data_IF_300385120070
#
_entry.id   IF_300385120070
#
_cell.length_a   1.000
_cell.length_b   1.000
_cell.length_c   1.000
_cell.angle_alpha   90.00
_cell.angle_beta   90.00
_cell.angle_gamma   90.00
#
_symmetry.space_group_name_H-M   'P 1'
#
loop_
_entity.id
_entity.type
_entity.pdbx_description
1 polymer ?
#
# COMPACT_ATOMS: atom_id res chain seq x y z
N UNK A 1 8.85 -19.65 34.60
CA UNK A 1 10.05 -20.76 34.85
C UNK A 1 9.50 -21.88 35.53
N UNK A 2 10.19 -23.68 35.97
CA UNK A 2 9.73 -24.19 36.94
C UNK A 2 10.13 -23.19 38.56
N UNK A 3 8.90 -23.93 39.56
CA UNK A 3 8.78 -23.37 40.64
C UNK A 3 8.73 -24.67 41.81
N UNK A 4 9.81 -24.55 42.57
CA UNK A 4 9.69 -25.80 43.38
C UNK A 4 9.28 -25.35 44.58
N UNK A 5 8.04 -26.22 45.02
CA UNK A 5 7.64 -25.60 46.79
C UNK A 5 8.12 -27.13 47.17
N UNK A 6 8.86 -26.21 48.24
CA UNK A 6 9.78 -27.64 49.60
C UNK A 6 8.76 -27.62 50.74
N UNK A 7 8.66 -28.65 51.77
CA UNK A 7 7.45 -28.65 52.56
C UNK A 7 8.50 -29.61 53.99
N UNK A 8 8.90 -28.92 54.81
CA UNK A 8 9.61 -29.97 55.56
C UNK A 8 8.57 -30.03 57.00
N UNK A 9 8.39 -31.00 57.44
CA UNK A 9 7.71 -31.34 58.55
C UNK A 9 8.82 -31.31 59.73
N UNK A 10 7.70 -31.15 61.01
CA UNK A 10 8.93 -30.35 62.66
C UNK A 10 10.15 -31.89 62.28
N UNK A 11 9.39 -33.31 62.22
CA UNK A 11 10.68 -34.32 62.17
C UNK A 11 12.05 -34.77 60.80
N UNK A 12 11.99 -33.80 59.84
CA UNK A 12 12.83 -33.79 58.99
C UNK A 12 12.44 -34.38 57.83
N UNK A 13 11.17 -34.85 57.17
CA UNK A 13 10.46 -35.34 56.23
C UNK A 13 10.24 -33.92 55.34
N UNK A 14 10.63 -34.41 54.02
CA UNK A 14 10.49 -33.48 52.71
C UNK A 14 9.77 -34.04 51.88
N UNK A 15 8.60 -33.19 51.29
CA UNK A 15 7.68 -33.29 50.16
C UNK A 15 8.05 -31.85 49.35
N UNK A 16 8.24 -32.67 48.38
CA UNK A 16 8.76 -31.06 46.96
C UNK A 16 7.50 -31.51 46.38
N UNK A 17 7.17 -30.10 45.77
CA UNK A 17 6.03 -30.20 44.86
C UNK A 17 6.19 -29.14 43.81
N UNK A 18 6.13 -29.42 42.30
CA UNK A 18 6.21 -28.14 41.33
C UNK A 18 5.11 -27.36 40.33
N UNK A 19 5.44 -26.31 39.92
CA UNK A 19 4.28 -26.06 39.56
C UNK A 19 5.17 -25.41 38.23
N UNK A 20 4.71 -24.99 37.33
CA UNK A 20 5.00 -23.78 35.68
C UNK A 20 4.76 -22.94 35.81
N UNK A 21 5.43 -22.01 35.64
CA UNK A 21 5.11 -20.77 34.80
C UNK A 21 5.16 -20.30 33.55
N UNK A 22 4.29 -20.51 32.37
CA UNK A 22 4.34 -20.12 31.46
C UNK A 22 3.92 -19.02 30.52
N UNK A 23 4.70 -18.12 30.16
CA UNK A 23 4.17 -16.63 29.49
C UNK A 23 3.64 -17.12 27.90
N UNK A 24 2.88 -16.32 27.42
CA UNK A 24 1.68 -16.31 26.39
C UNK A 24 2.82 -16.74 25.66
N UNK A 25 2.65 -16.76 24.32
CA UNK A 25 3.36 -16.19 22.93
C UNK A 25 3.43 -15.10 23.21
N UNK A 26 4.55 -14.46 22.07
CA UNK A 26 4.68 -13.19 21.91
C UNK A 26 3.64 -12.92 20.43
N UNK A 27 2.88 -11.06 20.92
CA UNK A 27 2.28 -10.83 19.80
C UNK A 27 2.79 -10.51 19.10
N UNK A 28 2.29 -11.04 17.22
CA UNK A 28 2.69 -10.71 16.48
C UNK A 28 1.56 -10.36 15.32
N UNK A 29 1.66 -9.31 14.78
CA UNK A 29 1.20 -8.17 14.15
C UNK A 29 0.94 -9.31 12.89
N UNK A 30 1.91 -9.53 12.04
CA UNK A 30 1.77 -9.48 10.77
C UNK A 30 1.38 -8.58 9.54
N UNK A 31 1.30 -7.20 9.74
CA UNK A 31 1.02 -6.29 8.80
C UNK A 31 1.47 -6.40 7.39
N UNK A 32 0.31 -6.27 6.61
CA UNK A 32 0.31 -5.76 5.17
C UNK A 32 -0.05 -4.79 4.73
N UNK A 33 -0.07 -4.32 3.64
CA UNK A 33 -0.40 -3.29 2.97
C UNK A 33 -0.97 -3.14 1.29
N UNK A 34 -1.33 -2.24 0.99
CA UNK A 34 -1.48 -1.90 -0.34
C UNK A 34 -1.57 -0.49 -0.62
N UNK A 35 -1.03 0.09 -1.48
CA UNK A 35 -0.71 1.11 -2.29
C UNK A 35 -2.20 1.75 -2.65
N UNK A 36 -2.34 3.15 -2.96
CA UNK A 36 -3.24 3.79 -3.70
C UNK A 36 -3.09 3.69 -5.21
N UNK A 37 -4.36 3.74 -5.94
CA UNK A 37 -4.46 3.37 -7.65
C UNK A 37 -3.51 4.48 -8.31
N UNK A 38 -3.61 5.59 -7.69
CA UNK A 38 -3.68 6.89 -8.51
C UNK A 38 -2.66 8.29 -7.70
N UNK A 39 -1.70 8.38 -8.42
CA UNK A 39 -1.34 9.88 -7.22
C UNK A 39 -2.34 10.53 -6.71
N UNK A 40 -2.26 10.93 -5.79
CA UNK A 40 -3.12 12.12 -4.65
C UNK A 40 -4.49 11.42 -4.66
N UNK A 41 -4.57 9.96 -4.95
CA UNK A 41 -5.78 9.23 -4.38
C UNK A 41 -5.78 8.38 -3.26
N UNK A 42 -6.63 8.37 -1.97
CA UNK A 42 -6.70 7.94 -1.06
C UNK A 42 -7.49 6.55 -0.92
N UNK A 43 -7.19 5.83 -1.48
CA UNK A 43 -7.70 4.29 -1.69
C UNK A 43 -7.15 3.20 -1.13
N UNK A 44 -5.76 3.49 -0.39
CA UNK A 44 -5.02 2.74 0.14
C UNK A 44 -5.35 2.01 1.06
N UNK A 45 -4.53 0.72 1.76
CA UNK A 45 -5.29 -0.06 2.78
C UNK A 45 -4.24 -1.04 3.18
N UNK A 46 -4.33 -0.99 4.74
CA UNK A 46 -3.47 -1.64 5.64
C UNK A 46 -4.01 -2.96 6.35
N UNK A 47 -3.36 -3.80 6.73
CA UNK A 47 -4.67 -4.95 7.35
C UNK A 47 -3.45 -5.84 8.24
N UNK A 48 -3.99 -6.25 9.24
CA UNK A 48 -3.04 -7.07 10.35
C UNK A 48 -3.67 -8.20 10.57
N UNK A 49 -2.79 -9.36 11.29
CA UNK A 49 -3.20 -10.33 11.22
C UNK A 49 -2.70 -10.82 12.17
N UNK A 50 -3.03 -10.55 13.95
CA UNK A 50 -2.26 -10.73 15.15
C UNK A 50 -2.09 -12.33 15.44
N UNK A 51 -1.09 -12.93 15.74
CA UNK A 51 -1.02 -14.44 16.04
C UNK A 51 -0.04 -14.73 17.92
N UNK A 52 0.13 -15.13 18.06
CA UNK A 52 0.13 -15.22 19.61
C UNK A 52 -0.28 -14.46 20.32
N UNK A 53 0.12 -13.59 21.72
CA UNK A 53 -0.70 -13.18 22.89
C UNK A 53 -2.04 -14.13 23.03
N UNK A 54 -2.63 -13.28 23.90
CA UNK A 54 -4.11 -13.83 24.26
C UNK A 54 -5.49 -13.02 24.04
N UNK A 55 -5.64 -13.51 23.00
CA UNK A 55 -7.89 -12.63 22.62
C UNK A 55 -8.47 -12.64 23.33
N UNK A 56 -9.28 -11.74 23.32
CA UNK A 56 -9.38 -10.31 22.24
C UNK A 56 -8.39 -9.68 22.03
N UNK A 57 -8.12 -9.06 20.98
CA UNK A 57 -6.99 -7.95 20.58
C UNK A 57 -8.27 -6.73 20.51
N UNK A 58 -7.75 -5.67 20.83
CA UNK A 58 -7.70 -4.22 20.25
C UNK A 58 -7.03 -3.92 19.43
N UNK A 59 -7.25 -2.81 18.13
CA UNK A 59 -6.49 -2.26 17.38
C UNK A 59 -6.93 -0.50 17.71
N UNK A 60 -5.63 0.09 17.47
CA UNK A 60 -5.73 1.77 17.78
C UNK A 60 -4.65 2.58 16.53
N UNK A 61 -5.38 2.68 15.36
CA UNK A 61 -4.64 3.30 14.34
C UNK A 61 -4.29 4.86 14.11
N UNK A 62 -3.19 5.05 14.04
CA UNK A 62 -2.71 6.60 13.91
C UNK A 62 -2.01 6.88 12.62
N UNK A 63 -2.31 7.96 11.66
CA UNK A 63 -3.60 8.49 12.24
C UNK A 63 -4.70 7.97 12.26
N UNK A 64 -5.74 8.51 12.52
CA UNK A 64 -7.46 8.02 12.52
C UNK A 64 -7.66 7.47 11.03
N UNK A 65 -7.67 6.52 10.52
CA UNK A 65 -7.81 6.11 9.10
C UNK A 65 -9.66 6.70 9.10
N UNK A 66 -9.74 6.69 7.63
CA UNK A 66 -11.40 7.35 7.59
C UNK A 66 -12.29 5.91 7.73
N UNK A 67 -12.20 4.68 7.29
CA UNK A 67 -12.93 3.58 7.33
C UNK A 67 -11.94 2.22 8.53
N UNK A 68 -12.45 1.76 9.14
CA UNK A 68 -11.90 0.72 9.43
C UNK A 68 -10.94 0.72 11.13
N UNK A 69 -10.75 2.40 11.74
CA UNK A 69 -10.14 2.21 13.09
C UNK A 69 -11.31 1.50 14.07
N UNK A 70 -10.16 0.63 15.10
CA UNK A 70 -10.96 -0.33 16.02
C UNK A 70 -10.72 -1.77 15.49
N UNK A 71 -10.21 -2.39 14.36
CA UNK A 71 -10.08 -3.40 13.44
C UNK A 71 -9.49 -3.58 13.01
N UNK A 72 -9.16 -4.83 12.67
CA UNK A 72 -7.23 -5.41 12.03
C UNK A 72 -7.19 -4.32 10.65
N UNK A 73 -8.37 -3.72 10.01
CA UNK A 73 -8.23 -3.39 8.72
C UNK A 73 -8.53 -2.09 8.48
N UNK A 74 -7.89 -0.96 8.30
CA UNK A 74 -7.60 -0.13 8.02
C UNK A 74 -7.97 0.54 6.28
N UNK A 75 -9.00 1.36 5.67
CA UNK A 75 -9.24 1.80 4.85
C UNK A 75 -9.30 3.07 4.31
N UNK A 76 -9.11 3.36 2.84
CA UNK A 76 -9.38 4.61 2.60
C UNK A 76 -7.74 5.60 2.88
N UNK A 77 -7.05 4.44 3.21
CA UNK A 77 -5.72 5.51 3.44
C UNK A 77 -5.12 6.73 2.23
N UNK A 78 -4.51 7.39 2.61
CA UNK A 78 -3.60 8.46 1.61
C UNK A 78 -2.56 8.02 2.14
N UNK A 79 -1.99 8.47 0.90
CA UNK A 79 -0.25 8.19 0.92
C UNK A 79 0.28 8.85 2.59
N UNK A 80 1.05 7.86 2.83
CA UNK A 80 2.00 8.54 4.09
C UNK A 80 1.92 7.05 5.72
N UNK A 81 2.28 7.79 5.96
CA UNK A 81 3.01 6.57 7.55
C UNK A 81 1.65 6.59 7.97
N UNK A 82 1.52 5.34 8.58
CA UNK A 82 0.15 4.71 9.53
C UNK A 82 0.92 3.93 10.67
N UNK A 83 0.61 4.42 12.05
CA UNK A 83 1.13 2.98 12.88
C UNK A 83 -0.40 2.47 13.33
N UNK A 84 -0.42 1.22 13.93
CA UNK A 84 -1.21 0.73 14.41
C UNK A 84 -0.71 -0.30 15.95
N UNK A 85 -1.59 0.46 16.90
CA UNK A 85 -1.12 -0.35 18.30
C UNK A 85 -2.34 -1.35 18.52
N UNK A 86 -1.73 -2.70 18.58
CA UNK A 86 -2.36 -3.28 19.04
C UNK A 86 -2.08 -4.03 20.32
N UNK A 87 -3.38 -4.41 21.11
CA UNK A 87 -2.75 -4.92 22.40
C UNK A 87 -4.06 -5.78 22.72
N UNK A 88 -3.37 -7.35 23.63
CA UNK A 88 -4.23 -8.30 23.83
C UNK A 88 -4.74 -8.13 25.10
N UNK A 89 -5.67 -8.77 25.39
CA UNK A 89 -6.47 -9.23 26.61
C UNK A 89 -5.57 -9.08 27.85
N UNK A 90 -4.29 -9.68 27.91
CA UNK A 90 -3.47 -9.57 29.22
C UNK A 90 -2.97 -7.92 29.63
N UNK A 91 -3.14 -7.02 28.32
CA UNK A 91 -2.29 -5.59 28.09
C UNK A 91 -0.73 -6.13 27.86
N UNK A 92 -0.39 -7.03 26.96
CA UNK A 92 0.52 -7.21 26.10
C UNK A 92 0.64 -6.30 24.86
N UNK A 93 0.85 -6.01 24.28
CA UNK A 93 0.98 -4.38 23.30
C UNK A 93 2.07 -5.36 21.99
N UNK A 94 1.58 -4.27 20.63
CA UNK A 94 2.47 -3.95 19.48
C UNK A 94 2.40 -2.88 18.97
N UNK A 95 3.33 -2.44 18.61
CA UNK A 95 3.15 -0.77 17.85
C UNK A 95 3.71 -1.44 16.68
N UNK A 96 3.10 -1.36 15.12
CA UNK A 96 4.23 -1.52 14.24
C UNK A 96 3.79 -0.07 13.03
N UNK A 97 4.59 0.14 12.18
CA UNK A 97 4.38 1.14 11.17
C UNK A 97 4.26 0.62 9.96
N UNK A 98 3.59 0.89 9.15
CA UNK A 98 3.36 1.10 7.66
C UNK A 98 3.43 2.20 6.78
N UNK A 99 4.12 2.24 5.54
CA UNK A 99 3.81 3.48 4.60
C UNK A 99 3.17 3.09 3.24
N UNK A 100 1.67 3.70 3.50
CA UNK A 100 1.39 3.73 2.09
C UNK A 100 2.00 4.58 1.20
N UNK A 101 2.27 4.03 -0.21
CA UNK A 101 3.09 4.79 -1.34
C UNK A 101 1.55 4.90 -2.24
N UNK A 102 2.14 5.46 -2.85
CA UNK A 102 1.55 6.63 -4.35
C UNK A 102 2.54 5.68 -5.83
N UNK A 103 2.07 5.91 -6.79
CA UNK A 103 2.76 5.94 -8.40
C UNK A 103 3.53 7.25 -8.45
N UNK A 104 3.96 7.41 -9.23
CA UNK A 104 5.03 8.19 -9.68
C UNK A 104 3.75 9.38 -10.26
N UNK A 105 3.99 10.59 -10.30
CA UNK A 105 3.02 11.40 -11.47
C UNK A 105 3.11 11.17 -12.63
N UNK A 106 2.19 10.68 -13.24
CA UNK A 106 2.37 10.53 -14.83
C UNK A 106 2.27 11.93 -15.76
N UNK A 107 3.59 12.00 -16.47
CA UNK A 107 3.90 12.81 -17.29
C UNK A 107 4.24 12.23 -18.60
N UNK A 108 3.66 13.10 -19.97
CA UNK A 108 4.16 12.52 -21.34
C UNK A 108 4.91 13.39 -21.39
N UNK A 109 6.37 12.99 -22.86
CA UNK A 109 6.98 12.85 -23.79
C UNK A 109 6.97 12.93 -25.22
N UNK A 110 6.74 13.74 -25.67
CA UNK A 110 6.10 13.54 -27.30
C UNK A 110 7.66 13.74 -28.03
N UNK A 111 7.36 13.21 -29.08
CA UNK A 111 8.67 13.41 -30.20
C UNK A 111 7.93 13.49 -31.55
N UNK A 112 8.51 14.52 -32.08
CA UNK A 112 7.97 15.03 -33.45
C UNK A 112 8.85 14.96 -34.59
N UNK A 113 8.16 14.54 -35.54
CA UNK A 113 8.57 14.22 -37.44
C UNK A 113 8.30 15.36 -37.67
N UNK A 114 8.54 16.45 -38.24
CA UNK A 114 8.03 17.31 -39.09
C UNK A 114 7.63 16.69 -40.65
N UNK A 115 6.89 17.78 -41.09
CA UNK A 115 6.45 16.86 -42.62
C UNK A 115 8.22 17.09 -43.34
N UNK A 116 8.09 16.67 -44.59
CA UNK A 116 8.81 16.95 -45.38
C UNK A 116 9.11 18.15 -45.95
N UNK A 117 8.15 18.42 -46.63
CA UNK A 117 7.89 19.39 -47.67
C UNK A 117 6.70 20.13 -47.13
N UNK A 118 6.75 21.21 -47.68
CA UNK A 118 5.65 22.26 -47.55
C UNK A 118 4.47 21.98 -48.21
N UNK A 119 3.06 21.34 -47.99
CA UNK A 119 1.81 20.87 -48.26
C UNK A 119 2.42 19.59 -48.01
N UNK A 120 3.31 18.70 -47.39
CA UNK A 120 3.05 17.26 -47.32
C UNK A 120 2.21 17.18 -46.16
N UNK A 121 1.75 15.99 -45.56
CA UNK A 121 1.04 15.17 -44.64
C UNK A 121 1.40 14.16 -44.00
N UNK A 122 3.18 14.18 -44.22
CA UNK A 122 3.67 12.73 -43.72
C UNK A 122 4.32 13.27 -41.85
N UNK A 123 4.00 14.13 -41.17
CA UNK A 123 4.33 14.41 -39.62
C UNK A 123 3.89 13.33 -39.31
N UNK A 124 4.62 13.30 -37.98
CA UNK A 124 4.22 11.94 -36.90
C UNK A 124 4.35 12.50 -35.49
N UNK A 125 4.12 12.13 -34.93
CA UNK A 125 4.16 12.66 -32.67
C UNK A 125 3.96 11.40 -32.44
N UNK A 126 5.02 10.54 -31.84
CA UNK A 126 5.25 9.71 -30.70
C UNK A 126 4.83 10.59 -29.44
N UNK A 127 4.66 9.93 -28.77
CA UNK A 127 4.32 9.95 -26.83
C UNK A 127 4.60 8.68 -26.37
N UNK A 128 5.50 8.97 -25.20
CA UNK A 128 6.37 8.27 -24.22
C UNK A 128 5.51 8.65 -22.94
N UNK A 129 5.05 7.87 -22.58
CA UNK A 129 3.71 8.40 -20.96
C UNK A 129 5.16 7.86 -20.18
N UNK A 130 5.24 8.52 -18.14
CA UNK A 130 6.29 8.06 -18.03
C UNK A 130 5.26 8.08 -16.09
N UNK A 131 5.74 7.32 -15.54
CA UNK A 131 4.52 7.50 -14.23
C UNK A 131 3.58 7.05 -14.26
N UNK A 132 2.39 7.44 -13.18
CA UNK A 132 1.45 6.86 -13.02
C UNK A 132 0.80 5.13 -13.39
N UNK A 133 -0.45 5.11 -13.18
CA UNK A 133 -0.26 3.28 -13.26
C UNK A 133 -1.07 2.81 -14.34
N UNK A 134 -0.69 2.01 -14.70
CA UNK A 134 -0.74 1.84 -16.72
C UNK A 134 -2.40 0.70 -16.36
N UNK A 135 -2.73 0.13 -17.96
CA UNK A 135 -2.22 0.85 -18.46
C UNK A 135 -3.13 2.41 -19.16
N UNK A 136 -2.19 2.71 -19.93
CA UNK A 136 -2.52 4.59 -20.24
C UNK A 136 -3.55 4.20 -21.95
N UNK A 137 -4.73 4.98 -22.04
CA UNK A 137 -5.34 5.64 -23.12
C UNK A 137 -4.53 6.63 -23.90
N UNK A 138 -4.88 6.65 -25.12
CA UNK A 138 -4.85 8.14 -26.00
C UNK A 138 -5.68 8.98 -26.85
N UNK A 139 -6.23 9.71 -26.78
CA UNK A 139 -7.23 10.53 -27.45
C UNK A 139 -6.56 12.06 -27.71
N UNK A 140 -6.68 11.84 -29.22
CA UNK A 140 -5.72 12.97 -29.88
C UNK A 140 -6.58 14.12 -30.83
N UNK A 141 -6.49 15.33 -30.44
CA UNK A 141 -7.62 16.12 -31.39
C UNK A 141 -6.50 17.30 -32.09
N UNK A 142 -7.45 16.94 -33.45
CA UNK A 142 -8.09 16.40 -34.28
C UNK A 142 -7.47 14.72 -33.98
N UNK A 143 -8.53 14.14 -34.33
CA UNK A 143 -8.49 12.48 -34.44
C UNK A 143 -7.65 12.29 -35.91
N UNK A 144 -6.32 11.75 -35.80
CA UNK A 144 -5.23 11.62 -36.65
C UNK A 144 -5.78 10.56 -37.86
N UNK A 145 -5.40 11.02 -38.87
CA UNK A 145 -5.83 9.50 -39.93
C UNK A 145 -5.10 8.47 -40.02
N UNK A 146 -4.35 7.79 -38.99
CA UNK A 146 -3.57 7.17 -38.60
C UNK A 146 -3.26 7.01 -37.16
N UNK A 147 -3.47 6.27 -35.94
CA UNK A 147 -2.73 5.76 -35.18
C UNK A 147 -3.80 6.46 -33.66
N UNK A 148 -5.11 6.85 -34.21
CA UNK A 148 -6.05 7.38 -32.77
C UNK A 148 -6.12 6.14 -31.83
N UNK A 149 -5.82 6.24 -30.60
CA UNK A 149 -6.35 5.48 -29.58
C UNK A 149 -4.84 4.91 -29.33
N UNK A 150 -3.75 5.18 -30.22
CA UNK A 150 -2.96 4.87 -29.59
C UNK A 150 -1.63 5.95 -29.35
N UNK A 151 -0.53 5.41 -29.31
CA UNK A 151 0.67 6.36 -28.22
C UNK A 151 1.45 7.25 -29.43
N UNK A 152 1.37 6.57 -31.07
CA UNK A 152 1.77 7.43 -31.85
C UNK A 152 0.54 7.87 -33.06
N UNK A 153 0.69 9.23 -33.63
CA UNK A 153 -0.28 9.45 -34.98
C UNK A 153 0.59 9.85 -36.32
N UNK A 154 0.07 9.48 -37.12
CA UNK A 154 0.80 9.46 -38.45
C UNK A 154 0.07 10.25 -39.17
N UNK A 155 1.11 10.46 -40.15
CA UNK A 155 0.08 11.21 -41.94
C UNK A 155 -0.17 12.59 -41.57
N UNK A 156 0.40 13.33 -40.33
CA UNK A 156 0.09 14.27 -39.78
C UNK A 156 -0.18 15.94 -40.62
N UNK A 157 -0.82 16.51 -41.70
CA UNK A 157 -0.90 17.61 -42.15
C UNK A 157 -0.05 19.02 -40.93
N UNK A 158 0.30 19.81 -41.52
CA UNK A 158 1.04 20.89 -40.27
C UNK A 158 -0.54 21.55 -39.78
N UNK A 159 0.03 21.72 -38.35
CA UNK A 159 -0.99 22.21 -37.49
C UNK A 159 -0.79 22.18 -35.99
N UNK A 160 -1.97 22.64 -35.54
CA UNK A 160 -2.02 22.01 -33.61
C UNK A 160 -2.53 20.84 -33.64
N UNK A 161 -1.69 20.02 -33.21
CA UNK A 161 -2.10 18.48 -32.92
C UNK A 161 -1.76 18.24 -31.10
N UNK A 162 -3.14 17.60 -30.61
CA UNK A 162 -3.18 17.94 -28.77
C UNK A 162 -3.51 16.51 -28.72
N UNK A 163 -2.55 15.62 -27.41
CA UNK A 163 -2.81 14.96 -27.14
C UNK A 163 -3.09 14.04 -25.52
N UNK A 164 -4.22 13.76 -25.24
CA UNK A 164 -4.61 13.39 -23.90
C UNK A 164 -4.17 12.21 -23.37
N UNK A 165 -3.63 12.12 -22.30
CA UNK A 165 -2.88 10.74 -21.89
C UNK A 165 -3.65 10.05 -20.27
N UNK A 166 -4.25 9.08 -20.22
CA UNK A 166 -5.15 8.92 -19.21
C UNK A 166 -4.49 7.24 -18.93
#
# INVERSE_FOLDING_TARGET
GVYLVEVTNATGCLSIDTATVVSPPELVPNLSSSPVSCAGECDGSATVGPTGGVGPYTFDWTPDPPNGDGTPQALGLCPGVYTVLIADALGCDSLVSVLITEPDTLTATAVVEQVSCAGSCDGSIVVSPQGGTGPYTFSWTPVPPNGDGSNGAFSLCPGIWSVSVA
#
